data_IF_146091811726
#
_entry.id   IF_146091811726
#
_cell.length_a   1.000
_cell.length_b   1.000
_cell.length_c   1.000
_cell.angle_alpha   90.00
_cell.angle_beta   90.00
_cell.angle_gamma   90.00
#
_symmetry.space_group_name_H-M   'P 1'
#
loop_
_entity.id
_entity.type
_entity.pdbx_description
1 polymer ?
#
# COMPACT_ATOMS: atom_id res chain seq x y z
N UNK A 1 -4.92 13.19 -11.35
CA UNK A 1 -4.76 12.18 -10.92
C UNK A 1 -5.24 10.79 -11.35
N UNK A 2 -5.26 9.94 -12.15
CA UNK A 2 -6.26 8.52 -11.91
C UNK A 2 -5.58 7.40 -10.82
N UNK A 3 -6.80 7.03 -10.44
CA UNK A 3 -6.22 6.22 -9.48
C UNK A 3 -7.42 4.50 -10.03
N UNK A 4 -6.40 3.72 -9.72
CA UNK A 4 -7.05 2.02 -10.04
C UNK A 4 -6.72 1.67 -8.75
N UNK A 5 -6.93 0.41 -7.98
CA UNK A 5 -6.85 -0.79 -7.16
C UNK A 5 -7.08 -1.92 -7.78
N UNK A 6 -6.17 -2.99 -7.83
CA UNK A 6 -6.03 -4.31 -8.28
C UNK A 6 -6.23 -5.34 -6.95
N UNK A 7 -7.08 -6.16 -6.73
CA UNK A 7 -7.11 -6.93 -5.40
C UNK A 7 -7.28 -8.82 -6.27
N UNK A 8 -5.71 -9.12 -5.34
CA UNK A 8 -5.89 -10.29 -5.97
C UNK A 8 -5.91 -11.57 -4.58
N UNK A 9 -6.42 -12.56 -4.93
CA UNK A 9 -6.29 -13.81 -3.69
C UNK A 9 -4.61 -14.10 -4.26
N UNK A 10 -3.65 -14.06 -2.87
CA UNK A 10 -3.11 -15.31 -3.28
C UNK A 10 -2.81 -16.73 -2.46
N UNK A 11 -1.72 -17.52 -2.92
CA UNK A 11 -1.96 -19.16 -2.30
C UNK A 11 -0.46 -19.41 -2.02
N UNK A 12 0.21 -18.42 -2.08
CA UNK A 12 1.28 -18.27 -1.74
C UNK A 12 2.26 -17.31 -1.70
N UNK A 13 3.15 -17.23 -0.89
CA UNK A 13 4.05 -15.99 -0.57
C UNK A 13 5.22 -15.78 -1.01
N UNK A 14 5.53 -16.46 -2.46
CA UNK A 14 6.67 -16.65 -3.15
C UNK A 14 6.68 -15.18 -4.49
N UNK A 15 6.00 -14.57 -4.36
CA UNK A 15 5.39 -13.17 -5.14
C UNK A 15 6.45 -12.26 -4.46
N UNK A 16 6.54 -12.26 -2.69
CA UNK A 16 7.08 -10.89 -2.56
C UNK A 16 8.42 -11.56 -3.04
N UNK A 17 9.59 -12.24 -3.17
CA UNK A 17 10.66 -12.24 -3.71
C UNK A 17 10.72 -11.90 -5.34
N UNK A 18 9.85 -12.01 -5.95
CA UNK A 18 9.11 -11.45 -7.35
C UNK A 18 9.57 -9.80 -7.09
N UNK A 19 8.39 -9.36 -6.26
CA UNK A 19 8.66 -7.74 -5.69
C UNK A 19 10.14 -7.19 -5.36
N UNK A 20 10.43 -7.78 -4.99
CA UNK A 20 11.86 -7.42 -4.07
C UNK A 20 12.75 -7.34 -4.95
N UNK A 21 12.86 -7.92 -6.19
CA UNK A 21 13.73 -8.16 -6.87
C UNK A 21 13.70 -6.58 -8.14
N UNK A 22 12.21 -6.09 -8.19
CA UNK A 22 11.79 -4.98 -8.52
C UNK A 22 11.50 -3.94 -8.26
N UNK A 23 11.03 -3.87 -6.99
CA UNK A 23 10.80 -2.45 -5.92
C UNK A 23 11.28 -2.37 -4.52
N UNK A 24 11.07 -1.19 -4.29
CA UNK A 24 11.56 -1.02 -2.95
C UNK A 24 10.62 -0.78 -1.84
N UNK A 25 11.15 -2.47 -1.08
CA UNK A 25 10.45 -2.83 0.25
C UNK A 25 10.73 -1.48 1.20
N UNK A 26 9.47 -0.93 1.63
CA UNK A 26 9.22 0.41 1.92
C UNK A 26 8.84 0.52 3.75
N UNK A 27 7.69 -0.58 3.64
CA UNK A 27 6.70 -0.50 4.90
C UNK A 27 6.69 -2.05 5.26
N UNK A 28 6.14 -2.20 6.60
CA UNK A 28 5.67 -3.60 7.03
C UNK A 28 4.72 -3.22 8.31
N UNK A 29 4.17 -4.13 8.65
CA UNK A 29 3.07 -4.53 9.95
C UNK A 29 2.91 -5.45 10.46
N UNK A 30 3.42 -6.06 11.93
CA UNK A 30 3.64 -7.15 12.49
C UNK A 30 4.44 -8.22 11.58
N UNK A 31 5.78 -7.25 11.03
CA UNK A 31 7.19 -7.94 10.62
C UNK A 31 8.03 -7.21 10.15
N UNK A 32 9.55 -7.27 10.87
CA UNK A 32 10.57 -6.77 10.69
C UNK A 32 10.64 -6.40 9.07
N UNK A 33 10.86 -5.68 8.35
CA UNK A 33 11.46 -5.54 7.20
C UNK A 33 12.58 -5.25 6.95
N UNK A 34 13.30 -5.32 8.18
CA UNK A 34 15.46 -5.28 7.90
C UNK A 34 15.64 -6.64 8.23
N UNK A 35 14.79 -7.78 8.32
CA UNK A 35 15.20 -9.19 7.94
C UNK A 35 15.30 -9.54 6.73
N UNK A 36 15.96 -10.54 6.48
CA UNK A 36 16.59 -10.90 5.37
C UNK A 36 15.04 -11.33 4.64
N UNK A 37 15.08 -11.24 2.93
CA UNK A 37 13.74 -11.82 2.40
C UNK A 37 13.40 -13.43 2.96
N UNK A 38 13.94 -14.41 2.73
CA UNK A 38 13.44 -15.15 3.35
C UNK A 38 13.05 -15.74 4.57
N UNK A 39 13.65 -15.07 5.59
CA UNK A 39 12.75 -14.80 6.67
C UNK A 39 11.60 -14.20 6.91
N UNK A 40 11.52 -12.58 6.18
CA UNK A 40 10.23 -12.24 5.72
C UNK A 40 8.74 -13.07 5.16
N UNK A 41 9.51 -14.06 4.31
CA UNK A 41 8.74 -15.23 3.55
C UNK A 41 8.10 -15.83 4.75
N UNK A 42 9.10 -16.99 5.48
CA UNK A 42 8.81 -17.64 6.70
C UNK A 42 7.85 -16.90 7.55
N UNK A 43 8.10 -15.23 7.73
CA UNK A 43 7.35 -14.94 9.09
C UNK A 43 5.51 -14.92 8.63
N UNK A 44 5.36 -14.68 7.46
CA UNK A 44 4.13 -15.25 6.73
C UNK A 44 3.72 -16.14 6.64
N UNK A 45 4.25 -16.79 6.21
CA UNK A 45 3.81 -18.57 6.29
C UNK A 45 3.83 -18.91 7.47
N UNK A 46 4.61 -18.89 8.70
CA UNK A 46 4.47 -19.43 10.33
C UNK A 46 2.76 -18.73 10.07
N UNK A 47 2.55 -17.52 9.75
CA UNK A 47 1.22 -17.01 10.24
C UNK A 47 -0.03 -17.30 9.82
N UNK A 48 0.22 -18.01 8.45
CA UNK A 48 -0.85 -18.18 7.70
C UNK A 48 -0.93 -19.60 8.01
N UNK A 49 0.48 -20.51 8.41
CA UNK A 49 0.76 -21.98 9.29
C UNK A 49 -0.39 -22.46 10.04
N UNK A 50 -0.71 -21.25 10.98
CA UNK A 50 -1.94 -21.50 12.10
C UNK A 50 -3.41 -21.98 11.66
N UNK A 51 -3.38 -21.80 10.41
CA UNK A 51 -4.73 -21.97 9.66
C UNK A 51 -4.05 -23.15 8.52
N UNK A 52 -4.28 -24.48 8.42
CA UNK A 52 -3.88 -25.79 7.69
C UNK A 52 -4.79 -25.69 6.94
N UNK A 53 -6.07 -25.44 6.84
CA UNK A 53 -7.10 -25.72 5.38
C UNK A 53 -7.31 -24.46 4.88
N UNK A 54 -6.61 -23.39 5.03
CA UNK A 54 -6.50 -22.53 4.12
C UNK A 54 -5.77 -22.62 2.51
N UNK A 55 -6.79 -22.10 1.92
CA UNK A 55 -6.23 -21.97 0.49
C UNK A 55 -5.78 -21.33 -0.08
N UNK A 56 -6.45 -20.41 0.22
CA UNK A 56 -5.61 -18.34 -0.26
C UNK A 56 -5.34 -17.92 1.24
N UNK A 57 -4.01 -17.88 1.17
CA UNK A 57 -3.23 -17.34 2.36
C UNK A 57 -3.05 -16.20 2.44
N UNK A 58 -3.02 -14.92 1.60
CA UNK A 58 -3.44 -13.80 1.18
C UNK A 58 -3.77 -12.74 -0.07
N UNK A 59 -3.99 -11.86 0.52
CA UNK A 59 -4.44 -10.71 -0.85
C UNK A 59 -3.37 -9.71 -1.08
N UNK A 60 -2.97 -10.02 -2.55
CA UNK A 60 -1.80 -8.71 -2.92
C UNK A 60 -3.05 -7.71 -3.40
N UNK A 61 -2.57 -6.54 -2.92
CA UNK A 61 -3.30 -5.15 -3.33
C UNK A 61 -2.32 -4.25 -4.30
N UNK A 62 -2.55 -3.81 -5.57
CA UNK A 62 -2.29 -2.96 -5.94
C UNK A 62 -2.46 -1.59 -6.69
N UNK A 63 -1.93 -0.42 -6.16
CA UNK A 63 -2.92 1.16 -5.78
C UNK A 63 -1.95 1.19 -7.47
N UNK A 64 -2.24 2.04 -7.77
CA UNK A 64 -1.69 2.77 -9.04
C UNK A 64 -2.36 4.11 -9.30
N UNK A 65 -0.83 4.91 -8.87
CA UNK A 65 -1.47 6.92 -9.15
C UNK A 65 -1.00 7.13 -10.25
N UNK A 66 -1.65 7.35 -11.51
CA UNK A 66 -1.21 7.86 -12.61
C UNK A 66 -1.65 9.58 -12.98
N UNK A 67 -1.02 9.55 -13.80
CA UNK A 67 -0.57 11.11 -14.17
C UNK A 67 -1.02 12.11 -12.86
N UNK A 68 -0.17 11.98 -12.42
CA UNK A 68 0.41 13.14 -10.75
C UNK A 68 0.98 14.17 -11.57
N UNK A 69 0.78 15.43 -10.93
CA UNK A 69 1.68 16.21 -11.37
C UNK A 69 2.73 16.87 -10.66
N UNK A 70 2.11 16.78 -9.53
CA UNK A 70 2.85 16.20 -8.16
C UNK A 70 4.50 15.77 -7.70
N UNK A 71 4.88 15.87 -7.87
CA UNK A 71 6.29 14.89 -7.15
C UNK A 71 5.98 14.10 -5.78
N UNK A 72 5.57 12.84 -5.82
CA UNK A 72 5.57 12.52 -3.95
C UNK A 72 6.92 11.69 -3.68
N UNK A 73 7.41 11.96 -2.80
CA UNK A 73 8.83 11.49 -1.80
C UNK A 73 7.77 10.03 -1.58
N UNK A 74 8.88 9.52 -1.02
CA UNK A 74 8.56 7.73 -0.94
C UNK A 74 7.89 8.37 0.79
N UNK A 75 8.12 8.97 1.54
CA UNK A 75 7.36 9.16 2.91
C UNK A 75 6.14 9.60 2.77
N UNK A 76 5.95 10.12 1.57
CA UNK A 76 4.31 10.92 1.20
C UNK A 76 3.83 9.48 1.16
N UNK A 77 4.47 8.98 -0.16
CA UNK A 77 3.33 7.71 -0.56
C UNK A 77 3.45 6.92 0.72
N UNK A 78 4.13 7.00 1.58
CA UNK A 78 3.69 6.23 3.07
C UNK A 78 3.25 6.76 4.36
N UNK A 79 2.83 7.67 4.17
CA UNK A 79 1.70 8.77 4.40
C UNK A 79 0.27 7.88 3.85
N UNK A 80 0.36 8.25 2.59
CA UNK A 80 -0.96 7.57 1.25
C UNK A 80 -1.31 6.14 2.49
N UNK A 81 -0.20 5.07 1.97
CA UNK A 81 -0.45 4.08 2.55
C UNK A 81 -1.32 3.88 4.10
N UNK A 82 -0.48 4.41 4.95
CA UNK A 82 -0.78 4.10 6.08
C UNK A 82 -2.37 4.94 6.50
N UNK A 83 -2.89 6.18 6.00
CA UNK A 83 -4.23 6.23 5.97
C UNK A 83 -5.04 5.50 4.92
N UNK A 84 -5.00 4.55 4.03
CA UNK A 84 -5.57 4.16 3.14
C UNK A 84 -5.89 2.59 4.09
N UNK A 85 -4.63 2.10 4.70
CA UNK A 85 -4.82 0.77 5.37
C UNK A 85 -5.75 1.12 6.75
N UNK A 86 -5.89 2.05 7.34
CA UNK A 86 -6.54 2.32 8.23
C UNK A 86 -7.83 2.58 8.19
N UNK A 87 -7.96 3.52 6.87
CA UNK A 87 -9.28 4.24 6.45
C UNK A 87 -9.80 2.90 6.10
N UNK A 88 -9.70 1.35 5.84
CA UNK A 88 -10.25 0.17 4.85
C UNK A 88 -10.31 -0.46 6.48
N UNK A 89 -9.70 -0.25 7.31
CA UNK A 89 -9.83 -0.87 8.42
C UNK A 89 -8.79 -2.57 8.47
N UNK A 90 -7.63 -2.22 7.77
CA UNK A 90 -6.81 -3.54 7.04
C UNK A 90 -5.61 -3.04 8.50
N UNK A 91 -5.26 -1.96 9.27
CA UNK A 91 -4.37 -2.39 9.98
C UNK A 91 -3.82 -3.08 10.94
N UNK A 92 -4.94 -3.81 11.49
CA UNK A 92 -4.10 -5.09 12.54
C UNK A 92 -3.99 -6.35 11.68
N UNK A 93 -3.65 -6.11 10.44
CA UNK A 93 -3.14 -7.29 9.75
C UNK A 93 -1.66 -7.52 9.24
N UNK A 94 -0.89 -8.30 9.31
CA UNK A 94 0.45 -8.81 8.84
C UNK A 94 0.66 -8.08 7.66
N UNK A 95 1.27 -7.53 7.31
CA UNK A 95 1.03 -6.98 5.83
C UNK A 95 2.97 -6.56 5.44
N UNK A 96 3.02 -6.30 4.46
CA UNK A 96 4.58 -5.42 3.64
C UNK A 96 4.08 -4.76 2.75
N UNK A 97 5.27 -3.59 1.93
CA UNK A 97 4.51 -2.81 1.30
C UNK A 97 6.03 -2.67 0.40
N UNK A 98 5.75 -2.64 -0.71
CA UNK A 98 6.72 -1.93 -1.83
C UNK A 98 6.29 -1.01 -2.78
N UNK A 99 7.30 -0.04 -3.33
CA UNK A 99 6.73 1.13 -3.51
C UNK A 99 7.76 1.42 -5.25
N UNK A 100 6.94 1.51 -6.26
CA UNK A 100 7.31 2.14 -7.43
C UNK A 100 7.50 3.48 -7.51
N UNK A 101 8.10 4.25 -7.52
CA UNK A 101 8.00 5.91 -7.71
C UNK A 101 8.55 6.24 -8.70
N UNK A 102 7.65 6.48 -9.98
CA UNK A 102 7.91 7.21 -11.59
C UNK A 102 7.44 8.35 -11.53
N UNK A 103 8.26 9.61 -12.08
CA UNK A 103 8.20 10.57 -12.68
C UNK A 103 6.58 10.96 -12.55
N UNK A 104 5.84 10.76 -12.73
CA UNK A 104 4.26 11.01 -13.37
C UNK A 104 3.27 9.85 -13.11
N UNK A 105 3.42 8.19 -12.33
CA UNK A 105 2.83 7.00 -11.67
C UNK A 105 3.42 7.05 -10.54
N UNK A 106 3.00 6.11 -9.69
CA UNK A 106 3.41 5.74 -8.57
C UNK A 106 2.77 4.20 -8.52
N UNK A 107 3.07 3.07 -8.09
CA UNK A 107 2.44 2.21 -7.77
C UNK A 107 2.96 1.48 -6.48
N UNK A 108 2.00 1.39 -5.95
CA UNK A 108 2.11 0.92 -4.50
C UNK A 108 1.74 -0.95 -4.33
N UNK A 109 2.35 -1.93 -4.40
CA UNK A 109 1.99 -3.11 -3.94
C UNK A 109 2.15 -3.91 -2.26
N UNK A 110 1.12 -3.95 -2.25
CA UNK A 110 0.91 -4.41 -0.86
C UNK A 110 0.06 -5.64 -0.45
N UNK A 111 1.30 -6.80 0.36
CA UNK A 111 0.53 -7.76 0.59
C UNK A 111 0.60 -8.14 2.28
N UNK A 112 -0.81 -8.42 2.03
CA UNK A 112 -1.29 -8.54 3.10
C UNK A 112 -1.71 -10.35 3.68
N UNK A 113 -1.28 -10.71 4.77
CA UNK A 113 -1.63 -12.37 5.09
C UNK A 113 -3.51 -11.61 5.87
N UNK A 114 -4.04 -13.35 5.21
CA UNK A 114 -5.35 -13.08 4.93
C UNK A 114 -5.65 -13.24 6.95
N UNK A 115 -4.78 -14.25 7.50
CA UNK A 115 -4.67 -14.75 8.80
C UNK A 115 -4.54 -13.57 10.37
N UNK A 116 -4.61 -12.92 10.58
CA UNK A 116 -4.56 -11.66 11.63
C UNK A 116 -3.61 -12.18 12.88
N UNK A 117 -2.69 -11.63 13.33
CA UNK A 117 -1.73 -11.96 15.11
C UNK A 117 -2.65 -12.71 15.49
N UNK A 118 -3.75 -12.19 15.80
CA UNK A 118 -5.06 -12.48 16.55
C UNK A 118 -5.83 -14.08 16.25
N UNK A 119 -5.38 -14.62 15.02
CA UNK A 119 -5.88 -15.60 13.93
C UNK A 119 -7.30 -15.66 13.50
N UNK A 120 -7.38 -14.27 13.78
CA UNK A 120 -8.72 -14.31 13.03
C UNK A 120 -8.43 -14.37 11.68
N UNK A 121 -9.51 -14.82 10.34
CA UNK A 121 -9.94 -14.88 8.94
C UNK A 121 -10.08 -13.66 8.55
N UNK A 122 -9.74 -12.97 7.66
CA UNK A 122 -10.46 -11.57 6.26
C UNK A 122 -11.32 -13.02 5.80
N UNK A 123 -12.28 -12.22 5.11
CA UNK A 123 -12.95 -12.47 4.36
C UNK A 123 -13.37 -12.57 2.77
N UNK A 124 -12.46 -13.64 2.17
CA UNK A 124 -12.09 -13.07 0.88
C UNK A 124 -13.05 -12.94 -0.33
N UNK A 125 -14.38 -12.86 0.47
CA UNK A 125 -15.28 -12.16 -0.36
C UNK A 125 -15.52 -10.56 -0.96
N UNK A 126 -14.71 -9.64 0.45
CA UNK A 126 -14.25 -8.75 0.27
C UNK A 126 -12.97 -7.79 -0.78
N UNK A 127 -13.28 -9.08 -1.67
CA UNK A 127 -12.08 -8.48 -2.70
C UNK A 127 -12.67 -8.35 -3.82
N UNK A 128 -12.35 -6.78 -4.54
CA UNK A 128 -12.89 -5.94 -5.64
C UNK A 128 -12.70 -5.11 -4.84
N UNK A 129 -12.10 -3.98 -5.66
CA UNK A 129 -11.97 -2.55 -5.05
C UNK A 129 -13.30 -2.01 -4.64
N UNK A 130 -14.24 -1.90 -3.79
CA UNK A 130 -15.49 -0.94 -3.63
C UNK A 130 -15.16 0.48 -3.94
N UNK A 131 -16.36 1.28 -3.65
CA UNK A 131 -16.33 2.49 -3.92
C UNK A 131 -15.56 3.15 -2.65
N UNK A 132 -15.87 2.64 -1.77
CA UNK A 132 -15.49 2.79 -0.64
C UNK A 132 -14.12 3.11 -0.37
N UNK A 133 -13.60 2.38 -0.42
CA UNK A 133 -11.98 1.85 -0.68
C UNK A 133 -11.07 3.08 -1.61
N UNK A 134 -11.88 3.16 -2.97
CA UNK A 134 -11.82 4.42 -3.36
C UNK A 134 -11.83 5.32 -2.64
N UNK A 135 -12.94 6.08 -2.08
CA UNK A 135 -12.77 7.09 -1.65
C UNK A 135 -11.85 7.35 -0.45
N UNK A 136 -11.58 6.61 0.51
CA UNK A 136 -10.51 6.35 1.38
C UNK A 136 -9.56 6.49 1.00
N UNK A 137 -9.09 6.04 -0.60
CA UNK A 137 -7.66 6.42 -0.99
C UNK A 137 -7.80 8.09 -1.80
N UNK A 138 -8.67 8.10 -2.39
CA UNK A 138 -8.84 9.42 -2.65
C UNK A 138 -8.62 10.54 -1.39
N UNK A 139 -9.27 10.50 -0.29
CA UNK A 139 -9.19 11.26 0.87
C UNK A 139 -7.44 10.97 1.31
N UNK A 140 -7.02 9.79 1.00
CA UNK A 140 -5.35 10.33 1.49
C UNK A 140 -4.77 10.91 0.87
N UNK A 141 -5.07 10.70 -0.20
CA UNK A 141 -4.44 11.28 -1.25
C UNK A 141 -4.37 12.71 -0.97
N UNK A 142 -5.56 13.52 -1.33
CA UNK A 142 -5.87 14.64 -0.83
C UNK A 142 -5.02 15.25 0.68
N UNK A 143 -5.27 14.77 1.81
CA UNK A 143 -4.48 14.89 3.02
C UNK A 143 -3.23 15.04 2.64
N UNK A 144 -2.74 14.00 1.77
CA UNK A 144 -0.96 14.91 2.04
C UNK A 144 -0.71 15.57 0.62
N UNK A 145 -1.23 15.48 -0.49
CA UNK A 145 -1.18 16.67 -1.72
C UNK A 145 -1.19 17.66 -1.39
N UNK A 146 -2.93 18.12 -0.46
CA UNK A 146 -3.27 19.67 -0.01
C UNK A 146 -2.85 20.13 0.87
N UNK A 147 -2.09 19.67 2.28
CA UNK A 147 -1.44 19.92 2.85
C UNK A 147 -0.08 20.52 3.13
N UNK A 148 -0.41 21.77 2.92
CA UNK A 148 0.90 23.02 2.03
C UNK A 148 1.81 22.95 2.76
N UNK A 149 2.04 22.79 4.40
CA UNK A 149 3.06 22.93 5.30
C UNK A 149 4.40 22.71 4.82
N UNK A 150 4.96 22.12 3.70
CA UNK A 150 5.84 21.93 2.94
C UNK A 150 5.85 22.33 1.15
N UNK A 151 4.85 22.42 0.75
CA UNK A 151 5.01 22.91 -0.46
C UNK A 151 5.02 24.45 -0.79
N UNK A 152 6.22 24.91 0.18
CA UNK A 152 6.94 25.91 -0.46
C UNK A 152 7.25 26.42 -1.77
N UNK A 153 7.21 25.03 -2.90
CA UNK A 153 7.19 25.37 -4.11
C UNK A 153 5.67 25.60 -5.08
N UNK A 154 4.98 25.33 -4.44
CA UNK A 154 3.88 26.30 -5.19
C UNK A 154 3.36 27.53 -4.95
N UNK A 155 3.99 28.39 -4.65
CA UNK A 155 3.60 29.81 -4.14
C UNK A 155 4.36 30.59 -4.97
N UNK A 156 5.22 30.78 -5.87
CA UNK A 156 5.81 30.85 -6.58
C UNK A 156 5.51 30.86 -8.54
N UNK A 157 3.89 31.64 -8.80
CA UNK A 157 3.64 31.47 -10.26
C UNK A 157 2.23 32.08 -10.35
N UNK A 158 1.34 32.78 -9.60
CA UNK A 158 0.50 32.96 -10.07
C UNK A 158 1.04 34.92 -9.57
N UNK A 159 1.08 35.64 -9.91
CA UNK A 159 1.44 37.19 -9.92
C UNK A 159 1.87 37.85 -11.15
N UNK A 160 1.40 37.74 -12.82
CA UNK A 160 1.36 38.76 -13.54
C UNK A 160 0.10 39.59 -13.30
N UNK A 161 0.78 41.26 -12.97
CA UNK A 161 -0.27 41.96 -13.38
C UNK A 161 -1.51 42.03 -12.77
N UNK A 162 -1.46 43.26 -11.80
CA UNK A 162 -2.24 44.24 -12.05
C UNK A 162 -1.48 46.21 -11.60
N UNK A 163 -1.49 47.13 -12.30
CA UNK A 163 -1.53 48.25 -12.41
C UNK A 163 0.27 49.02 -12.15
#
# INVERSE_FOLDING_TARGET
MKIMIEELKIDNFGFIETLSQQYILANGSFIDINHPLPQIIDDFNTLSGTRPKLRNLGIYNLISLKNIYIQLNQEACLKIVDQYIHGIGWHDLQYICFLDIQSSNIYIHIIFNRVTPQGKLIDIKCLGANWQQYEVLRQSCSLVIDNPVHNKYLQRRFCNCCG
#
